data_IF_869524640662
#
_entry.id   IF_869524640662
#
_cell.length_a   1.000
_cell.length_b   1.000
_cell.length_c   1.000
_cell.angle_alpha   90.00
_cell.angle_beta   90.00
_cell.angle_gamma   90.00
#
_symmetry.space_group_name_H-M   'P 1'
#
loop_
_entity.id
_entity.type
_entity.pdbx_description
1 polymer ?
#
# COMPACT_ATOMS: atom_id res chain seq x y z
N UNK A 1 13.69 -38.98 -23.99
CA UNK A 1 12.84 -37.54 -23.49
C UNK A 1 13.69 -37.39 -22.14
N UNK A 2 14.93 -36.86 -22.72
CA UNK A 2 15.88 -35.77 -21.38
C UNK A 2 14.70 -35.08 -20.70
N UNK A 3 15.35 -35.82 -19.48
CA UNK A 3 14.41 -34.85 -18.11
C UNK A 3 15.23 -33.47 -18.24
N UNK A 4 13.81 -32.27 -18.64
CA UNK A 4 14.48 -31.02 -18.98
C UNK A 4 14.37 -30.82 -17.23
N UNK A 5 15.89 -30.42 -16.82
CA UNK A 5 15.99 -29.77 -15.61
C UNK A 5 15.46 -29.00 -15.23
N UNK A 6 14.80 -28.30 -14.53
CA UNK A 6 13.46 -27.33 -14.05
C UNK A 6 15.26 -26.54 -13.19
N UNK A 7 15.82 -25.86 -13.79
CA UNK A 7 16.01 -24.62 -13.02
C UNK A 7 14.92 -23.93 -12.15
N UNK A 8 14.97 -24.45 -11.09
CA UNK A 8 14.65 -23.17 -10.10
C UNK A 8 14.42 -22.17 -10.13
N UNK A 9 13.62 -21.36 -11.36
CA UNK A 9 14.32 -19.50 -12.29
C UNK A 9 13.10 -18.61 -11.87
N UNK A 10 13.97 -18.33 -10.94
CA UNK A 10 13.74 -17.05 -11.09
C UNK A 10 11.70 -16.61 -10.26
N UNK A 11 11.14 -17.19 -11.07
CA UNK A 11 9.84 -17.08 -11.21
C UNK A 11 8.79 -17.74 -10.24
N UNK A 12 9.64 -18.92 -10.40
CA UNK A 12 8.73 -19.61 -8.38
C UNK A 12 8.64 -19.00 -7.80
N UNK A 13 9.48 -18.31 -7.40
CA UNK A 13 9.37 -17.56 -5.51
C UNK A 13 8.15 -16.21 -5.84
N UNK A 14 8.26 -16.13 -7.47
CA UNK A 14 7.21 -14.57 -7.58
C UNK A 14 6.11 -15.45 -7.46
N UNK A 15 5.58 -16.11 -7.77
CA UNK A 15 4.50 -17.35 -7.86
C UNK A 15 4.02 -17.75 -6.60
N UNK A 16 5.10 -17.95 -5.72
CA UNK A 16 4.87 -18.23 -4.21
C UNK A 16 3.91 -17.23 -3.30
N UNK A 17 4.71 -16.22 -3.82
CA UNK A 17 4.68 -14.99 -2.86
C UNK A 17 3.14 -14.51 -3.51
N UNK A 18 3.02 -14.20 -4.86
CA UNK A 18 1.68 -13.84 -5.25
C UNK A 18 0.48 -14.66 -5.03
N UNK A 19 0.67 -16.24 -4.66
CA UNK A 19 -0.68 -17.05 -4.54
C UNK A 19 -0.19 -16.87 -2.81
N UNK A 20 0.50 -16.64 -1.90
CA UNK A 20 0.55 -16.24 -0.55
C UNK A 20 -0.37 -14.99 -0.40
N UNK A 21 0.08 -13.45 -1.23
CA UNK A 21 -0.55 -12.65 -1.04
C UNK A 21 -2.15 -13.08 -1.35
N UNK A 22 -2.51 -13.76 -2.64
CA UNK A 22 -4.17 -14.00 -2.89
C UNK A 22 -4.86 -14.69 -1.39
N UNK A 23 -4.38 -15.58 -0.70
CA UNK A 23 -5.02 -15.79 0.70
C UNK A 23 -5.78 -14.48 2.04
N UNK A 24 -4.72 -13.89 1.70
CA UNK A 24 -5.23 -12.58 2.46
C UNK A 24 -6.47 -12.07 1.96
N UNK A 25 -7.34 -11.76 1.11
CA UNK A 25 -8.51 -11.14 0.22
C UNK A 25 -9.18 -11.91 0.50
N UNK A 26 -9.08 -13.36 0.20
CA UNK A 26 -10.43 -14.59 0.22
C UNK A 26 -10.20 -14.58 1.54
N UNK A 27 -9.83 -15.12 3.09
CA UNK A 27 -9.71 -15.20 4.05
C UNK A 27 -10.74 -13.52 4.05
N UNK A 28 -10.41 -12.68 4.38
CA UNK A 28 -10.99 -11.49 4.65
C UNK A 28 -12.72 -11.10 3.91
N UNK A 29 -12.72 -11.75 2.62
CA UNK A 29 -14.26 -11.96 2.35
C UNK A 29 -15.02 -13.13 2.51
N UNK A 30 -14.11 -14.36 2.80
CA UNK A 30 -15.29 -15.58 3.68
C UNK A 30 -15.75 -15.02 4.76
N UNK A 31 -14.57 -14.10 5.74
CA UNK A 31 -15.32 -13.98 7.22
C UNK A 31 -16.06 -12.38 7.25
N UNK A 32 -15.98 -11.50 6.11
CA UNK A 32 -16.17 -10.42 6.50
C UNK A 32 -17.02 -9.84 4.89
N UNK A 33 -17.71 -10.95 4.57
CA UNK A 33 -18.40 -10.71 3.49
C UNK A 33 -19.38 -9.59 2.95
N UNK A 34 -20.02 -8.94 3.42
CA UNK A 34 -20.87 -7.40 3.28
C UNK A 34 -19.53 -6.33 3.38
N UNK A 35 -18.63 -6.60 3.92
CA UNK A 35 -17.20 -5.13 4.21
C UNK A 35 -16.82 -5.28 3.10
N UNK A 36 -16.38 -6.86 2.68
CA UNK A 36 -15.64 -6.90 1.45
C UNK A 36 -15.97 -6.22 0.05
N UNK A 37 -17.56 -6.32 0.16
CA UNK A 37 -18.02 -5.84 -1.26
C UNK A 37 -18.48 -4.20 -1.35
N UNK A 38 -18.78 -3.73 0.15
CA UNK A 38 -18.56 -1.79 0.16
C UNK A 38 -17.38 -1.85 -0.33
N UNK A 39 -16.03 -2.90 0.29
CA UNK A 39 -14.44 -2.19 0.19
C UNK A 39 -13.97 -2.08 -1.08
N UNK A 40 -14.55 -3.29 -1.95
CA UNK A 40 -14.54 -3.18 -3.67
C UNK A 40 -14.91 -1.70 -4.14
N UNK A 41 -16.05 -1.79 -3.75
CA UNK A 41 -17.00 -0.80 -4.69
C UNK A 41 -16.00 1.27 -4.13
N UNK A 42 -14.87 1.17 -3.14
CA UNK A 42 -14.31 2.26 -2.64
C UNK A 42 -14.29 3.57 -3.72
N UNK A 43 -13.61 3.24 -4.76
CA UNK A 43 -13.55 3.76 -5.54
C UNK A 43 -14.70 4.88 -6.62
N UNK A 44 -15.49 4.33 -6.36
CA UNK A 44 -16.85 4.70 -6.97
C UNK A 44 -17.60 5.04 -5.88
N UNK A 45 -18.22 4.90 -4.59
CA UNK A 45 -18.66 5.11 -3.42
C UNK A 45 -18.42 5.19 -2.10
N UNK A 46 -17.84 6.33 -0.93
CA UNK A 46 -17.47 6.10 -0.32
C UNK A 46 -17.87 5.52 0.98
N UNK A 47 -19.09 4.67 0.98
CA UNK A 47 -20.21 3.94 1.70
C UNK A 47 -19.43 3.46 2.75
N UNK A 48 -18.09 2.78 2.19
CA UNK A 48 -17.55 1.91 3.00
C UNK A 48 -16.85 3.18 4.25
N UNK A 49 -15.90 4.20 3.69
CA UNK A 49 -15.75 5.17 4.71
C UNK A 49 -16.71 5.96 5.73
N UNK A 50 -17.87 6.24 5.28
CA UNK A 50 -18.65 6.73 5.61
C UNK A 50 -19.31 5.45 7.23
N UNK A 51 -19.50 4.41 7.10
CA UNK A 51 -20.23 3.39 7.43
C UNK A 51 -19.57 2.96 8.38
N UNK A 52 -18.01 2.78 8.40
CA UNK A 52 -17.27 1.96 9.27
C UNK A 52 -16.04 2.96 9.99
N UNK A 53 -15.89 4.39 9.11
CA UNK A 53 -14.89 5.03 10.12
C UNK A 53 -15.45 5.42 11.79
N UNK A 54 -17.13 5.70 11.32
CA UNK A 54 -17.12 6.00 13.21
C UNK A 54 -17.67 4.88 14.39
N UNK A 55 -17.86 3.32 13.70
CA UNK A 55 -17.95 2.50 14.47
C UNK A 55 -16.69 1.33 14.75
N UNK A 56 -16.02 2.20 14.20
CA UNK A 56 -14.45 1.08 14.51
C UNK A 56 -13.28 1.48 14.39
N UNK A 57 -12.28 1.13 15.31
CA UNK A 57 -11.11 1.35 15.50
C UNK A 57 -10.12 0.75 14.36
N UNK A 58 -9.33 1.60 14.15
CA UNK A 58 -7.90 1.14 13.25
C UNK A 58 -7.33 -0.46 13.09
N UNK A 59 -7.81 -0.96 13.91
CA UNK A 59 -7.25 -2.05 14.54
C UNK A 59 -8.43 -3.22 14.36
N UNK A 60 -8.91 -3.18 12.88
CA UNK A 60 -9.89 -4.62 12.54
C UNK A 60 -9.29 -5.44 12.38
N UNK A 61 -9.48 -6.40 12.24
CA UNK A 61 -8.86 -8.01 11.69
C UNK A 61 -8.89 -7.77 10.29
N UNK A 62 -10.04 -7.53 9.53
CA UNK A 62 -10.28 -7.25 7.88
C UNK A 62 -9.11 -6.27 7.50
N UNK A 63 -8.89 -4.79 8.29
CA UNK A 63 -8.14 -3.96 7.75
C UNK A 63 -6.76 -4.61 7.85
N UNK A 64 -6.59 -5.34 9.14
CA UNK A 64 -5.06 -6.29 9.43
C UNK A 64 -5.10 -7.00 8.41
N UNK A 65 -6.25 -7.82 7.71
CA UNK A 65 -5.58 -8.69 6.53
C UNK A 65 -5.51 -8.05 4.82
N UNK A 66 -6.59 -6.45 4.88
CA UNK A 66 -6.03 -6.16 3.72
C UNK A 66 -4.72 -5.38 3.97
N UNK A 67 -4.50 -4.98 5.19
CA UNK A 67 -2.72 -4.25 5.19
C UNK A 67 -1.49 -4.97 4.68
N UNK A 68 -1.82 -6.34 5.30
CA UNK A 68 -0.68 -7.06 4.81
C UNK A 68 -0.35 -7.73 3.42
N UNK A 69 -1.73 -7.66 2.93
CA UNK A 69 -1.75 -8.11 1.04
C UNK A 69 -1.26 -6.93 0.15
N UNK A 70 -1.59 -5.72 1.05
CA UNK A 70 -1.13 -4.16 0.35
C UNK A 70 0.72 -4.30 0.69
N UNK A 71 1.17 -4.80 1.65
CA UNK A 71 2.64 -4.78 1.58
C UNK A 71 3.27 -5.54 0.97
N UNK A 72 2.70 -6.70 1.06
CA UNK A 72 3.31 -7.86 0.07
C UNK A 72 3.21 -7.27 -1.51
N UNK A 73 2.37 -6.87 -2.07
CA UNK A 73 1.88 -6.43 -3.51
C UNK A 73 3.10 -4.92 -3.55
N UNK A 74 2.75 -4.04 -2.84
CA UNK A 74 3.59 -2.96 -2.63
C UNK A 74 5.24 -3.39 -3.25
N UNK A 75 5.35 -4.28 -1.69
CA UNK A 75 6.65 -4.90 -2.30
C UNK A 75 7.23 -5.54 -3.64
N UNK A 76 6.51 -6.56 -4.03
CA UNK A 76 6.62 -7.23 -5.29
C UNK A 76 6.94 -6.13 -6.37
N UNK A 77 5.58 -5.10 -6.73
CA UNK A 77 5.89 -3.81 -7.41
C UNK A 77 7.09 -3.84 -7.72
N UNK A 78 7.25 -2.69 -6.27
CA UNK A 78 8.74 -1.80 -6.05
C UNK A 78 10.25 -2.97 -6.71
N UNK A 79 9.90 -4.12 -6.67
CA UNK A 79 11.41 -5.50 -6.70
C UNK A 79 10.13 -5.54 -8.22
N UNK A 80 9.61 -5.27 -9.22
CA UNK A 80 9.24 -5.21 -10.61
C UNK A 80 9.94 -3.58 -11.15
N UNK A 81 9.86 -2.71 -10.23
CA UNK A 81 10.57 -1.52 -10.40
C UNK A 81 12.27 -2.17 -10.62
N UNK A 82 12.95 -2.26 -9.62
CA UNK A 82 13.72 -2.29 -9.70
C UNK A 82 14.57 -3.04 -10.40
N UNK A 83 14.12 -3.99 -10.64
CA UNK A 83 14.41 -5.42 -11.69
C UNK A 83 14.08 -5.06 -13.28
N UNK A 84 13.35 -4.00 -13.30
CA UNK A 84 13.24 -3.43 -14.79
C UNK A 84 14.04 -2.32 -14.94
N UNK A 85 14.53 -1.65 -13.78
CA UNK A 85 15.36 -0.24 -14.31
C UNK A 85 17.48 -0.93 -13.74
N UNK A 86 17.33 -1.52 -13.10
CA UNK A 86 18.76 -2.20 -12.49
C UNK A 86 19.04 -3.67 -13.60
N UNK A 87 20.37 -3.43 -13.53
CA UNK A 87 20.98 -4.52 -14.82
C UNK A 87 20.17 -5.99 -14.04
N UNK A 88 20.02 -7.26 -14.74
CA UNK A 88 19.78 -8.30 -14.03
C UNK A 88 20.68 -9.70 -13.52
N UNK A 89 21.55 -8.92 -13.49
CA UNK A 89 22.77 -9.74 -12.96
C UNK A 89 22.48 -9.40 -11.56
N UNK A 90 22.16 -8.42 -11.06
CA UNK A 90 22.24 -8.24 -9.33
C UNK A 90 21.20 -8.97 -8.73
N UNK A 91 19.68 -9.00 -10.00
CA UNK A 91 18.62 -9.53 -9.63
C UNK A 91 18.74 -11.09 -8.71
N UNK A 92 19.64 -11.81 -8.61
CA UNK A 92 19.94 -13.00 -8.71
C UNK A 92 19.91 -13.24 -7.22
N UNK A 93 19.97 -12.49 -6.35
CA UNK A 93 20.40 -11.82 -4.83
C UNK A 93 19.12 -12.26 -4.30
N UNK A 94 18.37 -13.24 -3.42
CA UNK A 94 17.36 -13.59 -3.07
C UNK A 94 17.17 -12.81 -1.61
N UNK A 95 18.17 -12.25 -0.97
CA UNK A 95 17.94 -11.57 0.29
C UNK A 95 17.52 -9.96 -0.34
N UNK A 96 17.49 -10.00 -1.02
CA UNK A 96 16.87 -8.67 -1.76
C UNK A 96 15.17 -8.36 -1.38
N UNK A 97 14.60 -9.39 -1.91
CA UNK A 97 12.92 -8.96 -1.56
C UNK A 97 12.80 -9.02 -0.24
N UNK A 98 13.21 -9.87 0.54
CA UNK A 98 13.03 -9.81 2.01
C UNK A 98 13.40 -8.71 2.41
N UNK A 99 14.24 -7.93 2.41
CA UNK A 99 15.09 -6.55 2.57
C UNK A 99 13.88 -5.55 2.49
N UNK A 100 13.19 -5.51 0.91
CA UNK A 100 12.60 -4.49 0.53
C UNK A 100 11.23 -4.44 1.32
N UNK A 101 10.80 -6.08 1.76
CA UNK A 101 9.77 -6.51 2.55
C UNK A 101 9.62 -5.90 4.11
N UNK A 102 11.08 -6.05 4.65
CA UNK A 102 10.94 -5.55 5.54
C UNK A 102 10.80 -3.45 6.05
N UNK A 103 11.72 -3.18 5.02
CA UNK A 103 11.54 -1.64 4.03
C UNK A 103 10.12 -0.97 4.12
N UNK A 104 9.26 -1.52 3.62
CA UNK A 104 8.46 -1.13 2.83
C UNK A 104 7.28 -1.57 4.61
N UNK A 105 7.03 -2.71 5.11
CA UNK A 105 6.41 -3.04 6.13
C UNK A 105 6.89 -2.08 7.38
N UNK A 106 8.24 -1.91 7.59
CA UNK A 106 8.88 -0.72 8.56
C UNK A 106 8.23 0.81 8.00
N UNK A 107 8.79 1.32 7.23
CA UNK A 107 8.20 2.39 6.45
C UNK A 107 6.41 2.74 6.84
N UNK A 108 5.65 1.36 6.84
CA UNK A 108 4.15 1.99 6.51
C UNK A 108 4.14 1.99 8.45
N UNK A 109 4.33 0.86 8.68
CA UNK A 109 4.04 0.86 10.13
C UNK A 109 4.58 2.05 10.99
N UNK A 110 5.98 2.29 11.02
CA UNK A 110 6.95 3.88 11.53
C UNK A 110 5.93 4.62 11.20
N UNK A 111 5.48 5.21 10.06
CA UNK A 111 4.31 6.21 9.79
C UNK A 111 2.98 6.10 10.23
N UNK A 112 2.74 5.09 10.46
CA UNK A 112 1.32 4.87 10.35
C UNK A 112 0.94 5.19 12.32
N UNK A 113 2.41 4.41 13.06
CA UNK A 113 2.32 4.52 14.54
C UNK A 113 2.64 6.33 14.88
N UNK A 114 3.72 7.00 14.01
CA UNK A 114 3.85 8.74 13.88
C UNK A 114 2.85 9.21 13.78
N UNK A 115 1.86 8.96 13.26
CA UNK A 115 0.79 9.58 12.96
C UNK A 115 -0.45 9.65 14.15
N UNK A 116 -0.43 8.33 14.95
CA UNK A 116 -1.43 7.80 15.78
C UNK A 116 -0.70 8.53 16.81
N UNK A 117 0.71 8.90 17.18
CA UNK A 117 1.36 9.48 17.96
C UNK A 117 1.34 11.12 18.42
N UNK A 118 0.92 11.36 17.40
CA UNK A 118 1.12 12.80 16.96
C UNK A 118 -0.91 13.11 17.58
N UNK A 119 -1.45 12.58 17.24
CA UNK A 119 -2.69 12.47 17.65
C UNK A 119 -3.17 12.55 19.03
N UNK A 120 -2.10 11.47 19.72
CA UNK A 120 -2.33 11.31 20.66
C UNK A 120 -2.12 13.27 21.47
N UNK A 121 -0.75 13.30 21.58
CA UNK A 121 -0.11 14.10 21.51
C UNK A 121 -1.06 15.67 21.60
N UNK A 122 -2.05 15.42 20.38
CA UNK A 122 -3.03 16.57 20.30
C UNK A 122 -4.31 16.52 20.97
N UNK A 123 -4.11 15.81 22.24
CA UNK A 123 -5.67 15.62 22.24
C UNK A 123 -7.06 15.18 21.50
N UNK A 124 -6.83 15.08 20.12
CA UNK A 124 -7.81 14.99 18.96
C UNK A 124 -6.99 13.28 18.88
N UNK A 125 -6.85 12.34 19.79
CA UNK A 125 -7.23 11.20 18.61
C UNK A 125 -7.97 10.61 17.88
N UNK A 126 -9.07 10.84 18.29
CA UNK A 126 -10.31 10.49 17.75
C UNK A 126 -10.33 10.51 15.93
N UNK A 127 -10.12 11.69 15.86
CA UNK A 127 -10.01 13.10 14.65
C UNK A 127 -8.98 12.25 13.60
N UNK A 128 -7.76 12.17 14.37
CA UNK A 128 -6.51 11.47 13.61
C UNK A 128 -7.02 9.75 13.74
N UNK A 129 -7.17 9.45 14.60
CA UNK A 129 -7.67 7.63 14.19
C UNK A 129 -8.45 7.42 12.88
N UNK A 130 -9.48 8.60 12.69
CA UNK A 130 -10.60 8.71 11.33
C UNK A 130 -9.72 9.02 10.37
N UNK A 131 -8.67 9.67 10.01
CA UNK A 131 -7.74 10.63 8.89
C UNK A 131 -7.25 9.25 8.88
N UNK A 132 -6.04 8.76 9.91
CA UNK A 132 -5.68 7.70 9.25
C UNK A 132 -6.03 6.44 8.82
N UNK A 133 -7.50 5.71 8.86
CA UNK A 133 -8.19 5.13 8.68
C UNK A 133 -8.58 5.21 7.55
N UNK A 134 -9.39 6.50 6.88
CA UNK A 134 -8.99 6.45 5.65
C UNK A 134 -7.82 6.45 4.65
N UNK A 135 -7.19 7.20 4.94
CA UNK A 135 -5.60 7.26 4.29
C UNK A 135 -5.08 5.53 3.48
N UNK A 136 -5.42 4.69 4.65
CA UNK A 136 -4.60 3.50 5.26
C UNK A 136 -5.95 2.58 4.06
N UNK A 137 -6.72 2.86 4.43
CA UNK A 137 -8.23 2.22 3.68
C UNK A 137 -7.83 2.08 1.66
N UNK A 138 -7.64 3.72 1.60
CA UNK A 138 -7.44 4.02 0.14
C UNK A 138 -5.91 3.19 -0.29
N UNK A 139 -4.94 3.03 0.50
CA UNK A 139 -3.61 2.24 0.07
C UNK A 139 -3.89 1.05 0.37
N UNK A 140 -4.67 0.55 1.12
CA UNK A 140 -5.37 -0.96 0.88
C UNK A 140 -5.81 -1.15 -0.32
N UNK A 141 -6.42 -0.22 -0.62
CA UNK A 141 -7.58 -0.68 -1.97
C UNK A 141 -6.21 -0.75 -2.86
N UNK A 142 -5.38 0.25 -3.02
CA UNK A 142 -4.65 0.21 -4.41
C UNK A 142 -4.11 -0.69 -4.54
N UNK A 143 -3.60 -2.25 -3.32
CA UNK A 143 -2.81 -3.39 -3.17
C UNK A 143 -3.64 -4.28 -4.08
N UNK A 144 -4.98 -4.17 -4.42
CA UNK A 144 -5.44 -4.67 -5.30
C UNK A 144 -5.01 -4.28 -6.48
N UNK A 145 -5.06 -3.40 -6.97
CA UNK A 145 -4.76 -2.99 -8.46
C UNK A 145 -3.04 -3.22 -8.55
N UNK A 146 -2.02 -3.50 -7.70
CA UNK A 146 -0.69 -3.50 -8.03
C UNK A 146 -0.76 -5.17 -7.92
N UNK A 147 -1.98 -5.83 -7.16
CA UNK A 147 -1.68 -7.09 -7.11
C UNK A 147 -2.04 -7.55 -9.18
N UNK A 148 -2.98 -6.83 -9.61
CA UNK A 148 -3.28 -7.07 -10.87
C UNK A 148 -2.00 -6.70 -11.71
N UNK A 149 -1.64 -5.71 -11.80
CA UNK A 149 -0.24 -5.25 -12.40
C UNK A 149 0.85 -6.16 -12.01
N UNK A 150 1.28 -6.76 -11.01
CA UNK A 150 2.13 -7.93 -10.66
C UNK A 150 2.04 -9.02 -11.22
N UNK A 151 0.80 -9.57 -11.51
CA UNK A 151 0.51 -10.75 -12.22
C UNK A 151 0.73 -10.49 -13.57
N UNK A 152 -0.13 -9.14 -14.17
CA UNK A 152 0.61 -8.66 -15.98
C UNK A 152 2.15 -8.77 -15.82
N UNK A 153 2.44 -8.19 -15.11
CA UNK A 153 4.59 -8.10 -15.11
C UNK A 153 5.31 -9.47 -14.84
N UNK A 154 4.85 -10.28 -13.85
CA UNK A 154 5.10 -11.72 -14.34
C UNK A 154 4.96 -12.82 -15.41
N UNK A 155 4.09 -12.56 -15.85
CA UNK A 155 3.60 -13.62 -16.89
C UNK A 155 2.87 -13.26 -18.10
N UNK A 156 2.42 -11.93 -18.12
CA UNK A 156 1.94 -11.40 -19.47
C UNK A 156 3.13 -10.93 -20.54
N UNK A 157 3.79 -9.74 -19.37
CA UNK A 157 4.40 -8.74 -19.99
C UNK A 157 5.68 -8.48 -19.49
N UNK A 158 6.50 -9.29 -19.08
CA UNK A 158 7.51 -9.19 -18.46
C UNK A 158 8.27 -7.80 -18.91
N UNK A 159 8.29 -7.78 -17.39
CA UNK A 159 9.17 -6.08 -17.00
C UNK A 159 8.92 -5.49 -17.49
N UNK A 160 7.82 -5.45 -18.55
CA UNK A 160 7.06 -3.68 -19.34
C UNK A 160 7.38 -2.34 -18.36
N UNK A 161 8.12 -1.89 -19.17
CA UNK A 161 7.98 -0.74 -18.45
C UNK A 161 7.13 0.40 -18.54
N UNK A 162 5.87 -0.08 -19.82
CA UNK A 162 4.36 0.73 -19.81
C UNK A 162 3.64 0.17 -18.89
N UNK A 163 3.50 -0.80 -18.34
CA UNK A 163 2.79 -1.37 -17.26
C UNK A 163 3.08 -0.87 -15.91
N UNK A 164 4.55 -0.52 -15.47
CA UNK A 164 4.95 -0.28 -14.75
C UNK A 164 4.48 1.26 -14.50
N UNK A 165 4.66 1.99 -15.75
CA UNK A 165 4.01 3.25 -15.41
C UNK A 165 2.30 3.85 -15.49
N UNK A 166 2.21 2.43 -16.23
CA UNK A 166 0.45 2.68 -16.09
C UNK A 166 0.08 2.30 -14.67
N UNK A 167 0.25 0.98 -13.86
CA UNK A 167 0.54 0.87 -12.60
C UNK A 167 0.43 2.21 -11.24
N UNK A 168 1.65 2.96 -11.76
CA UNK A 168 2.44 3.83 -10.95
C UNK A 168 1.52 5.26 -11.00
N UNK A 169 0.77 5.38 -12.34
CA UNK A 169 -0.36 6.24 -12.46
C UNK A 169 -1.46 6.50 -11.74
N UNK A 170 -2.06 4.81 -11.91
CA UNK A 170 -3.39 4.49 -11.05
C UNK A 170 -3.34 4.43 -10.03
N UNK A 171 -1.99 3.65 -9.36
CA UNK A 171 -1.50 3.85 -8.10
C UNK A 171 -1.90 4.99 -7.23
N UNK A 172 -0.98 6.40 -7.73
CA UNK A 172 -0.96 7.60 -7.69
C UNK A 172 -2.17 8.03 -7.50
N UNK A 173 -3.44 8.35 -8.63
CA UNK A 173 -4.47 8.63 -8.51
C UNK A 173 -5.36 8.17 -7.27
N UNK A 174 -5.32 6.95 -7.10
CA UNK A 174 -5.71 6.25 -5.84
C UNK A 174 -6.26 6.59 -4.97
N UNK A 175 -4.43 7.04 -4.27
CA UNK A 175 -4.11 7.57 -3.48
C UNK A 175 -4.72 8.93 -3.35
N UNK A 176 -4.13 9.76 -4.49
CA UNK A 176 -4.85 11.05 -4.72
C UNK A 176 -5.69 11.52 -4.08
N UNK A 177 -6.90 10.38 -4.97
CA UNK A 177 -8.74 10.64 -4.26
C UNK A 177 -8.71 10.09 -2.65
N UNK A 178 -7.81 9.49 -2.52
CA UNK A 178 -8.22 9.61 -0.80
C UNK A 178 -7.56 10.66 -0.24
N UNK A 179 -6.81 11.38 -0.59
CA UNK A 179 -6.02 12.54 -0.03
C UNK A 179 -6.87 13.44 -0.34
N UNK A 180 -7.67 13.96 -1.75
CA UNK A 180 -8.88 14.72 -1.59
C UNK A 180 -9.60 14.66 -0.83
N UNK A 181 -10.52 13.20 -0.50
CA UNK A 181 -11.51 13.24 0.20
C UNK A 181 -11.29 13.50 2.03
N UNK A 182 -10.35 13.08 2.04
CA UNK A 182 -9.76 13.57 3.76
C UNK A 182 -9.31 14.65 3.57
N UNK A 183 -9.09 15.98 2.88
CA UNK A 183 -8.82 17.14 3.10
C UNK A 183 -10.64 17.99 2.81
N UNK A 184 -11.05 17.54 2.04
CA UNK A 184 -12.95 17.67 2.08
C UNK A 184 -13.58 17.63 3.51
N UNK A 185 -13.18 16.31 3.93
CA UNK A 185 -13.94 15.63 5.11
C UNK A 185 -13.41 16.84 6.60
N UNK A 186 -12.55 16.89 6.39
CA UNK A 186 -11.68 17.91 8.05
C UNK A 186 -11.38 18.76 7.57
N UNK A 187 -11.67 19.76 6.93
CA UNK A 187 -11.40 21.22 6.14
C UNK A 187 -11.32 22.02 7.02
N UNK A 188 -12.24 21.83 8.19
CA UNK A 188 -12.68 22.94 9.38
C UNK A 188 -11.73 22.72 10.22
N UNK A 189 -11.41 21.13 10.92
CA UNK A 189 -10.39 20.78 11.65
C UNK A 189 -8.65 21.29 11.32
N UNK A 190 -8.42 21.19 9.78
CA UNK A 190 -7.21 21.46 9.31
C UNK A 190 -7.26 23.40 9.61
N UNK A 191 -8.05 24.12 9.16
CA UNK A 191 -8.23 25.26 9.61
C UNK A 191 -8.36 25.91 11.02
N UNK A 192 -8.61 25.17 11.86
CA UNK A 192 -8.48 25.35 13.44
C UNK A 192 -6.98 25.23 13.57
N UNK A 193 -6.19 23.38 13.15
CA UNK A 193 -5.27 23.47 13.60
C UNK A 193 -3.86 23.76 12.17
N UNK A 194 -4.06 24.66 11.60
CA UNK A 194 -3.65 24.44 10.42
C UNK A 194 -1.71 24.50 10.39
N UNK A 195 -1.20 24.96 11.17
CA UNK A 195 0.39 24.86 11.58
C UNK A 195 0.72 23.76 12.28
N UNK A 196 -0.10 22.87 12.55
CA UNK A 196 -0.08 21.35 13.09
C UNK A 196 0.03 20.40 11.88
N UNK A 197 -0.88 20.77 11.42
CA UNK A 197 -1.40 20.09 10.24
C UNK A 197 0.59 20.00 8.77
N UNK A 198 0.23 21.32 8.81
CA UNK A 198 1.85 21.82 7.93
C UNK A 198 3.17 21.03 8.88
N UNK A 199 3.18 21.19 10.38
CA UNK A 199 4.31 20.52 10.77
C UNK A 199 4.31 18.66 10.62
N UNK A 200 3.19 18.18 10.48
CA UNK A 200 2.71 16.96 10.25
C UNK A 200 3.22 16.84 9.15
N UNK A 201 2.93 17.30 7.87
CA UNK A 201 2.84 17.13 6.27
C UNK A 201 4.64 17.31 5.95
N UNK A 202 4.87 18.40 6.69
CA UNK A 202 6.71 18.35 6.32
C UNK A 202 7.57 17.09 7.14
N UNK A 203 7.10 16.72 8.44
CA UNK A 203 7.55 15.86 8.96
C UNK A 203 7.52 14.74 8.31
N UNK A 204 6.71 13.79 8.60
CA UNK A 204 6.18 13.04 7.74
C UNK A 204 5.74 12.38 6.63
N UNK A 205 5.69 13.07 5.88
CA UNK A 205 5.45 12.87 4.54
C UNK A 205 6.22 13.45 3.43
N UNK A 206 6.60 14.73 3.24
CA UNK A 206 7.43 15.30 2.61
C UNK A 206 9.01 15.25 2.98
N UNK A 207 9.22 15.02 3.85
CA UNK A 207 10.69 14.50 4.85
C UNK A 207 11.41 13.34 4.02
N UNK A 208 10.59 12.20 4.08
CA UNK A 208 10.83 10.75 3.51
C UNK A 208 10.96 10.62 1.91
N UNK A 209 10.35 12.25 1.35
CA UNK A 209 10.48 11.76 -0.37
C UNK A 209 11.55 12.39 -0.47
N UNK A 210 12.00 13.93 0.00
CA UNK A 210 13.16 14.89 -0.42
C UNK A 210 14.40 14.37 0.18
N UNK A 211 14.27 13.29 0.96
CA UNK A 211 15.26 12.33 1.41
C UNK A 211 15.70 11.23 0.76
N UNK A 212 15.05 10.63 -0.11
CA UNK A 212 15.17 9.76 -0.80
C UNK A 212 15.13 10.85 -2.46
N UNK A 213 14.75 11.28 -2.60
CA UNK A 213 15.28 12.15 -4.04
C UNK A 213 16.51 12.67 -3.68
N UNK A 214 17.22 12.87 -2.40
CA UNK A 214 18.90 13.40 -1.90
C UNK A 214 19.61 12.27 -2.18
N UNK A 215 19.43 10.86 -2.58
CA UNK A 215 19.69 9.77 -2.66
C UNK A 215 19.96 9.43 -3.78
N UNK A 216 19.15 9.77 -5.03
CA UNK A 216 19.11 9.42 -6.08
C UNK A 216 20.08 10.37 -7.14
N UNK A 217 20.84 11.14 -6.34
CA UNK A 217 21.74 12.36 -7.35
C UNK A 217 23.18 11.64 -7.05
#
# INVERSE_FOLDING_TARGET
>A
MEPIARTFGQTDWITITLMASLLFPIIAKSIYYPRFLNFIILPFNNKYISMYTKKEKLFNWFHFLMSVFQVINSTLFIFFIWRSYFNPTEAKNPYIFPLLLAGVFLFIGTKTMAQLFNGFIFNSYNTFNELIFKKLTYLNYSGIILFIANVFLAYVFIDSKIIIIIALILFLVINIIGWITVLNNYQKFISTYFFYFILYLCALEIAPLVIMGSFLK
#
